data_IF_448391448004
#
_entry.id   IF_448391448004
#
_cell.length_a   1.000
_cell.length_b   1.000
_cell.length_c   1.000
_cell.angle_alpha   90.00
_cell.angle_beta   90.00
_cell.angle_gamma   90.00
#
_symmetry.space_group_name_H-M   'P 1'
#
loop_
_entity.id
_entity.type
_entity.pdbx_description
1 polymer ?
#
# COMPACT_ATOMS: atom_id res chain seq x y z
N UNK A 1 42.95 60.32 -38.96
CA UNK A 1 42.30 59.57 -39.21
C UNK A 1 40.83 59.18 -38.47
N UNK A 2 40.27 59.37 -39.13
CA UNK A 2 38.79 59.47 -39.21
C UNK A 2 37.42 58.55 -38.43
N UNK A 3 36.66 58.56 -37.69
CA UNK A 3 35.42 58.24 -37.54
C UNK A 3 35.35 56.67 -37.15
N UNK A 4 34.94 56.80 -35.47
CA UNK A 4 33.48 56.61 -35.19
C UNK A 4 32.99 54.91 -35.38
N UNK A 5 33.17 53.68 -34.72
CA UNK A 5 32.00 52.40 -35.09
C UNK A 5 30.99 53.21 -33.92
N UNK A 6 30.35 53.82 -34.31
CA UNK A 6 28.44 53.48 -33.71
C UNK A 6 27.39 52.49 -34.79
N UNK A 7 27.20 51.66 -34.37
CA UNK A 7 25.96 50.58 -35.03
C UNK A 7 26.04 49.39 -34.92
N UNK A 8 25.93 48.75 -33.68
CA UNK A 8 26.05 47.15 -33.54
C UNK A 8 25.44 46.50 -32.36
N UNK A 9 25.11 47.55 -31.23
CA UNK A 9 24.16 46.84 -30.15
C UNK A 9 22.57 47.10 -29.85
N UNK A 10 22.39 46.70 -30.78
CA UNK A 10 20.62 47.08 -30.54
C UNK A 10 20.02 45.49 -30.67
N UNK A 11 20.70 44.50 -30.99
CA UNK A 11 20.51 43.20 -31.50
C UNK A 11 20.51 42.42 -29.49
N UNK A 12 21.16 42.61 -29.43
CA UNK A 12 21.21 42.04 -27.69
C UNK A 12 20.61 41.99 -26.48
N UNK A 13 19.79 43.06 -27.01
CA UNK A 13 18.44 43.32 -25.61
C UNK A 13 17.10 43.07 -25.43
N UNK A 14 16.63 42.17 -26.92
CA UNK A 14 15.97 41.67 -26.83
C UNK A 14 14.92 40.53 -26.49
N UNK A 15 16.32 39.57 -25.89
CA UNK A 15 16.09 37.97 -25.65
C UNK A 15 16.49 37.93 -24.04
N UNK A 16 16.49 39.15 -23.27
CA UNK A 16 16.65 38.90 -22.52
C UNK A 16 15.63 39.49 -21.17
N UNK A 17 14.43 39.82 -21.39
CA UNK A 17 13.32 40.65 -20.91
C UNK A 17 12.41 39.39 -21.02
N UNK A 18 11.80 38.24 -21.67
CA UNK A 18 10.99 37.39 -21.83
C UNK A 18 11.07 36.45 -20.56
N UNK A 19 12.46 35.90 -20.11
CA UNK A 19 12.21 35.01 -19.17
C UNK A 19 11.55 35.51 -17.84
N UNK A 20 11.99 36.53 -17.22
CA UNK A 20 11.86 37.54 -16.12
C UNK A 20 10.20 37.64 -15.76
N UNK A 21 9.41 37.68 -16.59
CA UNK A 21 7.97 38.50 -16.56
C UNK A 21 7.02 36.73 -16.75
N UNK A 22 7.67 35.95 -17.40
CA UNK A 22 6.53 34.30 -17.01
C UNK A 22 6.53 33.45 -15.64
N UNK A 23 8.13 33.54 -14.91
CA UNK A 23 8.42 33.30 -13.66
C UNK A 23 6.89 33.43 -12.61
N UNK A 24 7.02 35.12 -12.41
CA UNK A 24 5.55 35.25 -11.34
C UNK A 24 4.16 35.11 -11.99
N UNK A 25 4.10 35.47 -13.21
CA UNK A 25 2.61 34.60 -13.71
C UNK A 25 2.20 33.39 -13.42
N UNK A 26 2.87 32.29 -14.08
CA UNK A 26 3.10 30.91 -13.60
C UNK A 26 3.06 30.74 -11.91
N UNK A 27 3.67 31.41 -10.95
CA UNK A 27 3.93 31.11 -9.84
C UNK A 27 2.12 31.88 -9.08
N UNK A 28 1.90 32.99 -9.48
CA UNK A 28 0.40 33.26 -9.16
C UNK A 28 -1.10 32.48 -10.03
N UNK A 29 -0.66 31.89 -10.86
CA UNK A 29 -2.03 30.94 -11.39
C UNK A 29 -1.55 29.29 -10.43
N UNK A 30 -0.42 29.01 -10.01
CA UNK A 30 -0.16 27.71 -9.03
C UNK A 30 -1.21 28.17 -8.01
N UNK A 31 -0.91 29.20 -7.40
CA UNK A 31 -1.66 29.73 -6.04
C UNK A 31 -2.98 30.33 -6.46
N UNK A 32 -3.48 30.56 -7.18
CA UNK A 32 -4.89 31.04 -7.31
C UNK A 32 -5.96 29.10 -7.96
N UNK A 33 -5.15 28.22 -8.37
CA UNK A 33 -5.57 27.13 -9.02
C UNK A 33 -5.79 26.35 -7.01
N UNK A 34 -4.72 26.58 -6.42
CA UNK A 34 -4.93 25.77 -4.97
C UNK A 34 -5.64 26.65 -4.22
N UNK A 35 -6.00 28.21 -4.59
CA UNK A 35 -6.81 28.90 -3.95
C UNK A 35 -8.42 28.74 -3.74
N UNK A 36 -8.25 28.66 -5.05
CA UNK A 36 -9.74 27.94 -5.70
C UNK A 36 -10.20 26.81 -5.30
N UNK A 37 -9.13 25.51 -5.14
CA UNK A 37 -9.37 24.46 -4.93
C UNK A 37 -9.48 24.25 -3.29
N UNK A 38 -9.24 24.75 -2.48
CA UNK A 38 -9.38 25.34 -1.21
C UNK A 38 -10.45 25.96 -0.19
N UNK A 39 -11.42 26.62 -1.49
CA UNK A 39 -12.14 27.92 -1.74
C UNK A 39 -13.46 26.87 -1.35
N UNK A 40 -13.25 26.23 -2.86
CA UNK A 40 -14.30 25.32 -3.06
C UNK A 40 -15.05 24.33 -1.96
N UNK A 41 -13.55 23.44 -1.34
CA UNK A 41 -14.08 22.62 -0.39
C UNK A 41 -14.28 23.22 1.33
N UNK A 42 -13.94 24.67 1.41
CA UNK A 42 -14.90 25.19 2.56
C UNK A 42 -15.98 25.73 2.60
N UNK A 43 -16.80 25.96 1.52
CA UNK A 43 -18.46 26.45 1.68
C UNK A 43 -19.34 25.44 1.74
N UNK A 44 -19.09 24.08 0.91
CA UNK A 44 -19.79 23.14 0.89
C UNK A 44 -19.88 22.18 2.21
N UNK A 45 -18.83 22.19 3.09
CA UNK A 45 -18.55 21.12 4.37
C UNK A 45 -19.76 21.53 5.38
N UNK A 46 -19.97 22.50 5.53
CA UNK A 46 -20.78 23.47 6.73
C UNK A 46 -22.55 22.91 6.50
N UNK A 47 -22.93 22.94 5.58
CA UNK A 47 -24.45 22.90 5.34
C UNK A 47 -24.40 20.97 5.42
N UNK A 48 -23.78 20.13 5.38
CA UNK A 48 -24.02 18.37 5.24
C UNK A 48 -23.94 18.08 6.52
N UNK A 49 -22.68 18.56 7.21
CA UNK A 49 -22.45 17.90 8.97
C UNK A 49 -23.72 17.60 9.95
N UNK A 50 -24.76 18.90 9.78
CA UNK A 50 -26.11 18.22 10.42
C UNK A 50 -27.20 17.21 10.80
N UNK A 51 -26.89 16.59 9.18
CA UNK A 51 -28.12 15.46 9.06
C UNK A 51 -27.45 14.24 8.61
N UNK A 52 -27.63 13.28 10.10
CA UNK A 52 -28.09 11.89 9.55
C UNK A 52 -26.79 10.87 10.07
N UNK A 53 -27.26 9.12 10.37
CA UNK A 53 -26.30 8.41 11.08
C UNK A 53 -26.70 6.94 10.67
N UNK A 54 -25.68 6.15 9.94
CA UNK A 54 -25.39 5.10 9.83
C UNK A 54 -26.49 4.74 8.84
N UNK A 55 -25.72 4.06 7.46
CA UNK A 55 -25.53 2.89 7.15
C UNK A 55 -25.05 3.07 5.38
N UNK A 56 -23.67 2.16 5.51
CA UNK A 56 -22.91 1.85 4.16
C UNK A 56 -22.25 0.31 4.21
N UNK A 57 -23.16 -0.10 3.66
CA UNK A 57 -23.17 -1.85 3.30
C UNK A 57 -22.30 -2.12 1.78
N UNK A 58 -21.14 -2.20 1.72
CA UNK A 58 -20.32 -2.70 0.28
C UNK A 58 -20.15 -3.99 0.71
N UNK A 59 -20.63 -4.77 0.25
CA UNK A 59 -19.83 -6.73 0.50
C UNK A 59 -20.29 -7.13 -0.57
N UNK A 60 -19.30 -7.55 -1.39
CA UNK A 60 -19.36 -8.33 -2.48
C UNK A 60 -18.80 -9.69 -2.00
N UNK A 61 -20.09 -10.15 -1.29
CA UNK A 61 -20.10 -11.91 -1.24
C UNK A 61 -19.78 -12.39 -2.98
N UNK A 62 -18.50 -12.88 -2.94
CA UNK A 62 -18.53 -13.39 -4.24
C UNK A 62 -18.72 -15.19 -3.57
N UNK A 63 -19.96 -16.05 -4.39
CA UNK A 63 -20.20 -17.01 -4.19
C UNK A 63 -19.25 -17.85 -5.08
N UNK A 64 -19.03 -18.79 -5.37
CA UNK A 64 -18.13 -19.98 -5.46
C UNK A 64 -18.39 -20.02 -7.11
N UNK A 65 -18.65 -19.36 -8.01
CA UNK A 65 -18.31 -19.63 -9.20
C UNK A 65 -17.67 -18.80 -10.05
N UNK A 66 -16.16 -19.17 -10.39
CA UNK A 66 -15.41 -18.26 -11.31
C UNK A 66 -16.05 -18.53 -12.86
N UNK A 67 -16.81 -17.43 -12.97
CA UNK A 67 -17.30 -17.14 -14.16
C UNK A 67 -16.51 -15.75 -14.63
N UNK A 68 -15.60 -15.40 -14.80
CA UNK A 68 -14.54 -14.63 -15.93
C UNK A 68 -13.62 -15.02 -16.28
N UNK A 69 -13.84 -14.80 -17.61
CA UNK A 69 -12.73 -15.42 -18.51
C UNK A 69 -11.47 -14.76 -18.90
N UNK A 70 -10.68 -14.17 -17.98
CA UNK A 70 -9.52 -13.50 -17.69
C UNK A 70 -8.52 -13.51 -16.27
N UNK A 71 -9.16 -14.20 -15.37
CA UNK A 71 -7.96 -15.02 -14.13
C UNK A 71 -7.76 -16.62 -14.39
N UNK A 72 -7.35 -17.25 -14.65
CA UNK A 72 -7.75 -18.24 -14.91
C UNK A 72 -6.58 -19.03 -13.71
N UNK A 73 -5.70 -17.96 -13.58
CA UNK A 73 -4.91 -18.45 -12.48
C UNK A 73 -5.15 -18.55 -11.33
N UNK A 74 -6.02 -17.58 -10.84
CA UNK A 74 -6.54 -17.02 -9.21
C UNK A 74 -7.55 -18.07 -8.78
N UNK A 75 -8.46 -18.79 -9.94
CA UNK A 75 -9.29 -19.76 -10.19
C UNK A 75 -8.62 -20.84 -9.87
N UNK A 76 -7.58 -21.53 -10.58
CA UNK A 76 -6.84 -22.42 -10.34
C UNK A 76 -6.35 -22.86 -9.52
N UNK A 77 -5.67 -21.65 -8.32
CA UNK A 77 -4.97 -21.72 -7.43
C UNK A 77 -5.77 -21.91 -6.14
N UNK A 78 -7.25 -21.41 -6.20
CA UNK A 78 -8.47 -22.07 -5.34
C UNK A 78 -8.92 -23.11 -5.77
N UNK A 79 -8.47 -23.84 -6.67
CA UNK A 79 -8.70 -25.11 -6.70
C UNK A 79 -7.57 -26.19 -5.95
N UNK A 80 -6.62 -26.11 -6.26
CA UNK A 80 -5.53 -26.70 -6.06
C UNK A 80 -5.09 -26.14 -4.67
N UNK A 81 -5.34 -25.67 -3.97
CA UNK A 81 -5.32 -24.87 -2.59
C UNK A 81 -6.63 -26.00 -1.90
N UNK A 82 -7.94 -25.83 -2.50
CA UNK A 82 -8.79 -26.70 -2.02
C UNK A 82 -8.53 -28.18 -1.56
N UNK A 83 -7.72 -28.82 -2.79
CA UNK A 83 -7.46 -30.16 -3.56
C UNK A 83 -5.93 -30.91 -2.09
N UNK A 84 -5.39 -29.76 -2.01
CA UNK A 84 -4.49 -29.96 -0.91
C UNK A 84 -4.84 -29.99 -0.17
N UNK A 85 -5.53 -28.88 0.99
CA UNK A 85 -6.25 -29.30 2.04
C UNK A 85 -6.90 -30.90 2.41
N UNK A 86 -7.80 -31.14 1.20
CA UNK A 86 -8.37 -32.26 1.16
C UNK A 86 -7.04 -33.38 1.33
N UNK A 87 -6.20 -33.48 0.75
CA UNK A 87 -4.98 -34.26 0.83
C UNK A 87 -4.14 -34.12 2.17
N UNK A 88 -4.13 -33.21 2.82
CA UNK A 88 -3.32 -33.01 3.83
C UNK A 88 -3.94 -32.36 5.38
N UNK A 89 -4.79 -33.28 5.80
CA UNK A 89 -5.93 -32.96 7.06
C UNK A 89 -4.96 -32.42 8.31
N UNK A 90 -3.45 -33.08 8.61
CA UNK A 90 -3.15 -32.13 9.17
C UNK A 90 -2.51 -30.92 9.46
N UNK A 91 -2.79 -30.22 8.17
CA UNK A 91 -2.54 -28.44 8.85
C UNK A 91 -3.79 -28.49 8.08
N UNK A 92 -4.53 -27.89 9.45
CA UNK A 92 -5.71 -27.00 9.19
C UNK A 92 -5.60 -25.61 9.10
N UNK A 93 -6.46 -25.04 8.75
CA UNK A 93 -6.56 -23.44 8.08
C UNK A 93 -6.78 -22.59 9.39
N UNK A 94 -7.58 -23.14 10.13
CA UNK A 94 -7.69 -22.31 11.83
C UNK A 94 -7.05 -22.68 12.77
N UNK A 95 -6.81 -22.37 14.09
CA UNK A 95 -6.28 -22.95 14.49
C UNK A 95 -7.01 -23.18 15.99
N UNK A 96 -8.29 -22.72 15.93
CA UNK A 96 -9.25 -22.34 16.95
C UNK A 96 -10.22 -22.22 16.63
N UNK A 97 -11.84 -22.79 17.06
CA UNK A 97 -13.05 -22.38 16.49
C UNK A 97 -13.03 -20.72 16.11
N UNK A 98 -13.35 -19.79 14.73
CA UNK A 98 -13.70 -18.39 14.28
C UNK A 98 -11.55 -18.16 14.02
N UNK A 99 -11.12 -18.93 14.72
CA UNK A 99 -9.64 -17.97 14.99
C UNK A 99 -8.73 -18.52 13.49
N UNK A 100 -8.47 -17.64 12.47
CA UNK A 100 -7.89 -18.56 11.24
C UNK A 100 -6.15 -18.39 12.21
N UNK A 101 -5.69 -19.58 10.86
CA UNK A 101 -4.17 -19.51 10.40
C UNK A 101 -3.82 -18.50 9.79
N UNK A 102 -3.10 -17.29 11.01
CA UNK A 102 -2.32 -16.23 9.81
C UNK A 102 -0.57 -16.42 9.56
N UNK A 103 -0.22 -15.55 8.75
CA UNK A 103 0.92 -15.80 8.73
C UNK A 103 1.37 -14.10 8.36
N UNK A 104 1.98 -13.77 9.32
CA UNK A 104 2.28 -12.13 8.61
C UNK A 104 3.73 -11.96 8.30
N UNK A 105 3.63 -11.30 6.97
CA UNK A 105 4.68 -11.20 5.77
C UNK A 105 5.66 -9.81 6.07
N UNK A 106 6.66 -9.88 6.39
CA UNK A 106 7.57 -8.49 6.35
C UNK A 106 8.69 -8.75 5.21
N UNK A 107 9.05 -7.64 4.67
CA UNK A 107 10.35 -7.64 4.11
C UNK A 107 10.92 -6.46 3.62
N UNK A 108 12.35 -6.16 3.91
CA UNK A 108 13.35 -5.25 3.94
C UNK A 108 13.96 -5.50 2.86
N UNK A 109 14.57 -4.53 2.74
CA UNK A 109 15.64 -3.90 1.53
C UNK A 109 17.15 -4.92 2.05
N UNK A 110 17.57 -6.09 1.14
CA UNK A 110 18.72 -6.37 1.19
C UNK A 110 20.19 -5.37 1.72
N UNK A 111 19.43 -4.14 0.82
CA UNK A 111 20.73 -3.14 0.42
C UNK A 111 20.89 -2.51 1.96
N UNK A 112 22.01 -2.22 2.19
CA UNK A 112 22.24 -0.50 3.66
C UNK A 112 21.52 0.35 3.67
N UNK A 113 20.81 0.48 4.59
CA UNK A 113 19.89 1.93 4.85
C UNK A 113 21.05 3.10 4.69
N UNK A 114 20.45 4.18 3.52
CA UNK A 114 21.03 5.27 3.51
C UNK A 114 21.31 5.68 5.02
N UNK A 115 20.82 5.62 5.96
CA UNK A 115 20.07 6.36 7.03
C UNK A 115 21.09 5.33 8.02
N UNK A 116 22.13 6.03 8.82
CA UNK A 116 22.85 5.06 10.05
C UNK A 116 21.87 4.28 11.26
N UNK A 117 21.05 4.73 11.40
CA UNK A 117 19.73 4.20 12.41
C UNK A 117 18.67 3.74 11.20
N UNK A 118 18.45 3.84 10.19
CA UNK A 118 17.62 3.15 9.58
C UNK A 118 17.88 1.15 9.85
N UNK A 119 18.51 0.92 9.95
CA UNK A 119 18.77 -0.48 9.59
C UNK A 119 18.29 -0.94 11.39
N UNK A 120 18.65 0.24 12.48
CA UNK A 120 18.11 -0.05 13.81
C UNK A 120 16.47 0.05 14.10
N UNK A 121 15.91 0.97 13.50
CA UNK A 121 14.57 1.03 13.28
C UNK A 121 14.10 -0.18 12.52
N UNK A 122 14.46 -0.66 11.45
CA UNK A 122 13.59 -1.74 10.97
C UNK A 122 14.22 -3.05 11.77
N UNK A 123 15.00 -3.42 12.72
CA UNK A 123 14.99 -4.06 13.53
C UNK A 123 14.52 -3.91 14.99
N UNK A 124 14.20 -3.13 15.65
CA UNK A 124 13.55 -2.64 16.61
C UNK A 124 11.88 -2.76 15.95
N UNK A 125 11.11 -2.50 14.58
CA UNK A 125 10.04 -2.93 14.14
C UNK A 125 9.96 -4.66 13.50
N UNK A 126 10.81 -5.30 13.32
CA UNK A 126 10.54 -6.96 13.17
C UNK A 126 10.79 -7.33 14.55
N UNK A 127 11.25 -6.59 15.75
CA UNK A 127 11.38 -7.40 17.18
C UNK A 127 9.59 -7.14 17.40
N UNK A 128 9.20 -6.05 17.51
CA UNK A 128 7.95 -5.28 17.64
C UNK A 128 6.49 -6.30 16.79
N UNK A 129 7.09 -6.55 16.01
CA UNK A 129 6.03 -7.44 14.94
C UNK A 129 6.14 -8.75 15.49
N UNK A 130 7.35 -9.38 15.96
CA UNK A 130 7.75 -10.76 16.16
C UNK A 130 7.12 -11.25 17.72
N UNK A 131 7.40 -10.18 18.22
CA UNK A 131 6.43 -10.25 20.10
C UNK A 131 5.19 -10.00 19.45
N UNK A 132 4.40 -9.39 18.89
CA UNK A 132 2.72 -9.10 18.61
C UNK A 132 2.82 -11.24 18.08
N UNK A 133 3.02 -11.34 16.76
CA UNK A 133 2.83 -12.69 16.56
C UNK A 133 2.79 -14.15 17.67
N UNK A 134 3.79 -14.12 17.94
CA UNK A 134 4.29 -14.67 19.71
C UNK A 134 2.96 -14.52 20.60
N UNK A 135 2.11 -12.89 20.73
CA UNK A 135 0.94 -13.17 22.17
C UNK A 135 -0.16 -13.17 21.09
N UNK A 136 0.04 -13.66 19.82
CA UNK A 136 -1.51 -13.73 19.06
C UNK A 136 -1.47 -15.15 18.62
N UNK A 137 0.02 -15.84 18.75
CA UNK A 137 -0.35 -17.20 17.93
C UNK A 137 -0.38 -17.18 16.45
N UNK A 138 0.16 -16.15 15.16
CA UNK A 138 0.81 -16.23 14.28
C UNK A 138 1.95 -16.52 13.65
N UNK A 139 2.07 -16.85 12.80
CA UNK A 139 3.58 -17.53 12.40
C UNK A 139 3.52 -16.02 11.80
N UNK A 140 5.20 -16.06 11.37
CA UNK A 140 5.69 -14.77 10.80
C UNK A 140 7.24 -15.21 9.35
N UNK A 141 6.88 -14.46 8.72
CA UNK A 141 7.95 -14.82 7.71
C UNK A 141 8.90 -13.20 7.68
N UNK A 142 9.90 -13.24 7.37
CA UNK A 142 10.92 -12.39 6.95
C UNK A 142 11.89 -12.54 5.60
N UNK A 143 11.38 -11.71 4.78
CA UNK A 143 12.02 -11.65 3.82
C UNK A 143 13.18 -10.80 3.17
N UNK A 144 14.84 -10.65 3.20
CA UNK A 144 15.59 -9.89 2.69
C UNK A 144 15.92 -10.32 1.51
N UNK A 145 15.55 -10.89 0.47
CA UNK A 145 15.54 -11.18 -0.84
C UNK A 145 14.71 -10.65 -1.95
N UNK A 146 15.44 -10.27 -2.76
CA UNK A 146 14.69 -9.98 -3.97
C UNK A 146 14.46 -11.05 -5.15
N UNK A 147 13.23 -11.78 -4.95
CA UNK A 147 12.81 -12.88 -5.74
C UNK A 147 12.54 -12.17 -7.48
N UNK A 148 12.59 -11.74 -7.99
CA UNK A 148 12.14 -11.18 -8.70
C UNK A 148 13.10 -9.73 -9.28
N UNK A 149 13.56 -9.81 -10.04
CA UNK A 149 14.40 -8.52 -10.62
C UNK A 149 13.66 -7.16 -11.51
N UNK A 150 12.17 -7.64 -11.82
CA UNK A 150 11.63 -6.74 -12.71
C UNK A 150 10.73 -6.06 -11.53
N UNK A 151 9.95 -7.01 -10.35
CA UNK A 151 9.36 -7.14 -9.24
C UNK A 151 10.21 -6.68 -8.14
N UNK A 152 10.79 -5.52 -8.50
CA UNK A 152 11.91 -5.01 -7.47
C UNK A 152 11.18 -3.67 -6.16
N UNK A 153 11.55 -3.46 -5.03
CA UNK A 153 11.69 -2.64 -4.34
C UNK A 153 10.06 -2.39 -3.63
N UNK A 154 9.01 -1.28 -3.90
CA UNK A 154 7.81 -1.94 -3.39
C UNK A 154 7.13 -3.29 -3.83
N UNK A 155 7.34 -3.14 -5.06
CA UNK A 155 6.90 -4.63 -5.71
C UNK A 155 7.06 -6.00 -5.71
N UNK A 156 8.00 -5.94 -4.59
CA UNK A 156 8.97 -6.90 -4.08
C UNK A 156 7.84 -7.91 -3.15
N UNK A 157 6.70 -6.70 -2.74
CA UNK A 157 5.80 -7.98 -2.00
C UNK A 157 4.92 -9.59 -2.62
N UNK A 158 4.64 -8.77 -4.21
CA UNK A 158 4.07 -9.28 -5.10
C UNK A 158 4.36 -10.68 -5.65
N UNK A 159 5.91 -10.96 -5.85
CA UNK A 159 6.27 -12.68 -6.10
C UNK A 159 6.30 -13.33 -4.58
N UNK A 160 6.84 -12.11 -3.49
CA UNK A 160 6.80 -12.82 -2.16
C UNK A 160 5.52 -13.51 -2.11
N UNK A 161 4.35 -12.46 -1.84
CA UNK A 161 3.03 -13.28 -1.73
C UNK A 161 2.66 -14.46 -2.13
N UNK A 162 2.64 -14.13 -3.62
CA UNK A 162 2.10 -15.35 -4.44
C UNK A 162 3.13 -16.77 -3.95
N UNK A 163 4.20 -16.51 -3.89
CA UNK A 163 5.22 -17.76 -3.20
C UNK A 163 4.69 -18.78 -2.13
N UNK A 164 4.27 -17.64 -1.51
CA UNK A 164 4.07 -17.89 0.25
C UNK A 164 2.32 -18.59 -0.34
N UNK A 165 1.75 -18.23 -1.17
CA UNK A 165 0.36 -18.64 -1.35
C UNK A 165 0.39 -20.13 -1.86
N UNK A 166 1.39 -20.20 -2.57
CA UNK A 166 1.83 -21.58 -3.05
C UNK A 166 2.33 -22.50 -1.61
N UNK A 167 3.47 -22.06 -1.34
CA UNK A 167 4.01 -22.76 -0.13
C UNK A 167 3.16 -23.16 1.06
N UNK A 168 2.48 -22.47 1.80
CA UNK A 168 1.85 -22.13 2.79
C UNK A 168 0.17 -21.96 2.53
N UNK A 169 -0.31 -23.60 1.16
CA UNK A 169 -1.48 -23.61 1.44
C UNK A 169 -2.68 -24.06 2.72
N UNK A 170 -2.02 -23.97 3.71
CA UNK A 170 -2.79 -24.33 5.23
C UNK A 170 -2.93 -22.94 5.46
N UNK A 171 -2.42 -21.91 5.54
CA UNK A 171 -2.33 -20.44 5.87
C UNK A 171 -3.95 -19.68 5.17
N UNK A 172 -4.65 -19.26 6.38
CA UNK A 172 -5.88 -18.80 5.80
C UNK A 172 -5.80 -17.56 5.57
N UNK A 173 -5.09 -16.43 6.27
CA UNK A 173 -4.66 -15.11 5.80
C UNK A 173 -3.22 -14.86 5.57
N UNK A 174 -2.55 -14.47 4.84
CA UNK A 174 -1.64 -13.91 4.01
C UNK A 174 -1.78 -12.06 4.71
N UNK A 175 -0.85 -12.44 5.90
CA UNK A 175 -0.84 -10.13 6.41
C UNK A 175 0.47 -9.56 6.09
N UNK A 176 0.42 -8.86 4.78
CA UNK A 176 1.34 -8.30 4.59
C UNK A 176 1.62 -7.00 5.50
N UNK A 177 2.69 -6.28 6.00
CA UNK A 177 2.93 -5.26 6.55
C UNK A 177 4.20 -5.18 6.69
N UNK A 178 3.90 -3.56 6.04
CA UNK A 178 5.32 -3.06 5.40
C UNK A 178 6.62 -3.06 6.87
N UNK A 179 7.82 -3.08 6.56
CA UNK A 179 8.89 -2.92 7.69
C UNK A 179 9.01 -2.03 8.50
N UNK A 180 8.70 -0.85 8.13
CA UNK A 180 8.90 0.46 9.59
C UNK A 180 7.49 0.46 10.05
N UNK A 181 6.34 -0.47 10.00
CA UNK A 181 5.22 -0.54 10.89
C UNK A 181 5.36 -1.18 12.29
N UNK A 182 4.72 -0.32 13.02
CA UNK A 182 4.71 -0.56 14.80
C UNK A 182 3.63 -1.02 15.02
N UNK A 183 3.34 -1.90 15.74
CA UNK A 183 2.07 -2.40 16.67
C UNK A 183 2.19 -1.33 17.56
N UNK A 184 1.23 -0.75 18.11
CA UNK A 184 1.24 -0.19 19.27
C UNK A 184 0.44 -0.72 20.31
N UNK A 185 -0.91 -1.22 19.88
CA UNK A 185 -1.81 -2.05 20.44
C UNK A 185 -0.88 -3.23 20.44
N UNK A 186 -0.47 -4.70 21.31
CA UNK A 186 -0.19 -5.72 21.60
C UNK A 186 -1.01 -6.56 21.82
N UNK A 187 -2.03 -5.94 22.15
CA UNK A 187 -3.23 -7.01 22.39
C UNK A 187 -4.39 -7.17 21.39
N UNK A 188 -4.44 -5.96 20.48
CA UNK A 188 -5.41 -5.99 19.29
C UNK A 188 -5.56 -7.09 18.70
N UNK A 189 -6.75 -7.62 18.77
CA UNK A 189 -6.82 -8.17 17.61
C UNK A 189 -7.64 -7.97 16.96
N UNK A 190 -7.38 -8.39 15.16
CA UNK A 190 -8.30 -8.14 14.16
C UNK A 190 -9.87 -8.85 13.96
N UNK A 191 -10.92 -8.15 14.01
CA UNK A 191 -11.98 -8.42 14.25
C UNK A 191 -12.41 -9.59 12.96
N UNK A 192 -12.13 -11.07 12.67
CA UNK A 192 -11.86 -12.23 11.85
C UNK A 192 -13.22 -12.60 11.34
N UNK A 193 -14.01 -12.18 11.97
CA UNK A 193 -15.30 -12.44 11.22
C UNK A 193 -15.80 -11.26 10.55
N UNK A 194 -15.58 -10.49 10.40
CA UNK A 194 -15.70 -9.53 9.51
C UNK A 194 -15.11 -9.49 8.05
N UNK A 195 -14.01 -10.51 7.69
CA UNK A 195 -13.37 -10.47 7.07
C UNK A 195 -13.70 -12.11 5.86
N UNK A 196 -14.59 -13.16 6.94
CA UNK A 196 -14.98 -14.40 6.48
C UNK A 196 -15.76 -14.27 5.29
N UNK A 197 -15.06 -15.17 4.32
CA UNK A 197 -15.64 -15.19 3.02
C UNK A 197 -14.52 -14.16 2.49
N UNK A 198 -13.87 -13.10 2.16
CA UNK A 198 -13.36 -12.35 1.32
C UNK A 198 -11.58 -12.57 1.21
N UNK A 199 -11.15 -13.01 0.44
CA UNK A 199 -10.14 -13.24 -0.33
C UNK A 199 -8.76 -11.75 -0.77
N UNK A 200 -9.74 -10.77 -0.22
CA UNK A 200 -8.62 -9.75 -0.42
C UNK A 200 -9.68 -8.69 0.77
N UNK A 201 -8.45 -8.19 1.59
CA UNK A 201 -8.89 -7.15 2.22
C UNK A 201 -7.72 -5.96 2.56
N UNK A 202 -8.20 -5.02 2.15
CA UNK A 202 -7.24 -3.87 1.79
C UNK A 202 -7.51 -3.23 3.06
N UNK A 203 -6.80 -2.27 3.83
CA UNK A 203 -7.34 -1.22 4.89
C UNK A 203 -7.59 0.24 4.34
N UNK A 204 -8.48 0.43 4.76
CA UNK A 204 -9.19 2.19 4.16
C UNK A 204 -9.16 3.49 4.75
N UNK A 205 -9.21 3.98 4.50
CA UNK A 205 -8.77 5.28 5.41
C UNK A 205 -10.93 5.79 5.56
N UNK A 206 -10.33 6.66 7.01
CA UNK A 206 -11.66 7.05 6.75
C UNK A 206 -12.57 8.12 6.14
N UNK A 207 -11.96 8.36 5.09
CA UNK A 207 -12.07 9.70 4.11
C UNK A 207 -13.16 9.20 3.30
N UNK A 208 -13.67 7.92 3.45
CA UNK A 208 -14.37 7.50 2.61
C UNK A 208 -16.03 7.12 2.93
N UNK A 209 -16.79 8.49 3.29
CA UNK A 209 -18.35 8.62 2.92
C UNK A 209 -18.46 9.63 2.71
#
# INVERSE_FOLDING_TARGET
>A
MTERPVAADRRARQHRLLPILVFPAFFLFIVALCALFLFRTSTTSLTAAMLYPSHLEMSHRQHSQCHYHRRHHCCQHHRLRVQWLHDNPRFPTFVAPGRPRVLVVIGSSPRQCSDPNGKHLLLQAFKNKADYCRVHDFDIFYNTVVLDAELSGFWSKLPLLRTLMLVHSETELLCWVDSDVIFIDMLFEPPWDKYAGHNLVLPDSEEKV
#
